data_IF_125276691471
#
_entry.id   IF_125276691471
#
_cell.length_a   1.000
_cell.length_b   1.000
_cell.length_c   1.000
_cell.angle_alpha   90.00
_cell.angle_beta   90.00
_cell.angle_gamma   90.00
#
_symmetry.space_group_name_H-M   'P 1'
#
loop_
_entity.id
_entity.type
_entity.pdbx_description
1 polymer ?
#
# COMPACT_ATOMS: atom_id res chain seq x y z
N UNK A 1 -27.68 38.22 27.51
CA UNK A 1 -28.44 39.56 26.76
C UNK A 1 -28.72 38.84 25.01
N UNK A 2 -29.97 38.67 25.54
CA UNK A 2 -30.82 38.11 24.21
C UNK A 2 -31.51 38.76 22.86
N UNK A 3 -31.86 38.26 21.89
CA UNK A 3 -32.46 39.06 21.09
C UNK A 3 -31.72 38.23 19.49
N UNK A 4 -32.76 37.80 18.69
CA UNK A 4 -34.13 37.55 18.41
C UNK A 4 -34.04 37.10 16.96
N UNK A 5 -34.66 35.80 16.34
CA UNK A 5 -34.77 35.57 15.01
C UNK A 5 -35.93 36.47 14.63
N UNK A 6 -36.05 36.57 13.51
CA UNK A 6 -37.26 36.25 13.04
C UNK A 6 -37.29 35.03 11.64
N UNK A 7 -38.86 34.62 11.85
CA UNK A 7 -38.72 33.31 11.09
C UNK A 7 -39.59 34.15 9.49
N UNK A 8 -40.38 33.27 8.46
CA UNK A 8 -41.35 33.16 7.83
C UNK A 8 -41.29 33.35 6.56
N UNK A 9 -41.67 32.87 5.59
CA UNK A 9 -43.10 32.60 4.76
C UNK A 9 -42.66 31.76 3.37
N UNK A 10 -43.67 30.84 3.80
CA UNK A 10 -44.09 29.92 2.43
C UNK A 10 -44.98 29.97 1.48
N UNK A 11 -44.54 29.72 0.52
CA UNK A 11 -45.50 29.71 -0.61
C UNK A 11 -45.76 28.31 -1.51
N UNK A 12 -46.84 27.66 -1.29
CA UNK A 12 -47.61 26.67 -1.73
C UNK A 12 -48.19 27.06 -3.61
N UNK A 13 -48.05 26.28 -4.21
CA UNK A 13 -48.65 26.59 -5.39
C UNK A 13 -49.29 25.32 -6.28
N UNK A 14 -50.58 24.67 -5.73
CA UNK A 14 -51.02 23.79 -6.30
C UNK A 14 -51.81 24.24 -7.74
N UNK A 15 -51.98 23.17 -8.77
CA UNK A 15 -52.57 23.72 -9.90
C UNK A 15 -53.07 22.22 -10.16
N UNK A 16 -54.37 22.23 -10.66
CA UNK A 16 -55.14 20.85 -10.73
C UNK A 16 -55.20 20.45 -11.86
N UNK A 17 -55.92 18.96 -12.08
CA UNK A 17 -56.65 18.08 -12.76
C UNK A 17 -57.36 19.22 -13.93
N UNK A 18 -57.60 18.27 -14.82
CA UNK A 18 -59.06 18.62 -16.18
C UNK A 18 -59.01 17.12 -16.59
N UNK A 19 -59.89 16.42 -16.30
CA UNK A 19 -60.22 15.37 -17.20
C UNK A 19 -61.41 15.94 -18.15
N UNK A 20 -60.75 15.41 -19.49
CA UNK A 20 -62.00 15.73 -20.46
C UNK A 20 -62.21 13.78 -21.36
N UNK A 21 -63.32 13.19 -20.68
CA UNK A 21 -63.52 11.76 -22.05
C UNK A 21 -64.31 12.35 -23.26
N UNK A 22 -63.76 11.50 -24.02
CA UNK A 22 -65.59 11.22 -25.38
C UNK A 22 -64.71 10.10 -25.89
N UNK A 23 -65.50 9.07 -26.14
CA UNK A 23 -65.79 8.06 -26.48
C UNK A 23 -66.25 8.03 -28.40
N UNK A 24 -65.86 7.07 -29.13
CA UNK A 24 -65.82 6.52 -30.58
C UNK A 24 -64.77 5.32 -30.57
N UNK A 25 -66.11 3.61 -30.68
CA UNK A 25 -65.90 3.00 -31.33
C UNK A 25 -65.05 2.84 -32.56
N UNK A 26 -64.33 2.41 -33.27
CA UNK A 26 -64.36 1.44 -34.28
C UNK A 26 -63.16 0.92 -34.51
N UNK A 27 -63.27 -0.69 -34.98
CA UNK A 27 -62.36 -1.68 -35.25
C UNK A 27 -61.18 -1.16 -35.91
N UNK A 28 -60.18 -1.88 -35.62
CA UNK A 28 -59.31 -2.73 -36.62
C UNK A 28 -57.70 -2.94 -36.45
N UNK A 29 -57.35 -4.16 -35.87
CA UNK A 29 -55.59 -5.00 -36.82
C UNK A 29 -54.66 -4.09 -35.63
N UNK A 30 -54.28 -5.29 -34.99
CA UNK A 30 -53.21 -5.56 -33.98
C UNK A 30 -52.03 -4.82 -34.49
N UNK A 31 -51.30 -4.02 -34.01
CA UNK A 31 -49.24 -4.59 -34.35
C UNK A 31 -49.16 -4.04 -32.68
N UNK A 32 -48.87 -4.97 -31.91
CA UNK A 32 -48.14 -4.92 -30.65
C UNK A 32 -47.01 -4.16 -31.00
N UNK A 33 -46.03 -2.98 -30.50
CA UNK A 33 -44.82 -3.19 -30.77
C UNK A 33 -44.75 -3.10 -29.51
N UNK A 34 -44.47 -4.18 -29.13
CA UNK A 34 -43.21 -4.18 -27.30
C UNK A 34 -42.49 -3.24 -27.47
N UNK A 35 -42.62 -2.58 -26.70
CA UNK A 35 -41.13 -1.56 -26.08
C UNK A 35 -40.47 -2.58 -25.76
N UNK A 36 -39.37 -3.02 -26.06
CA UNK A 36 -38.32 -3.48 -25.63
C UNK A 36 -37.24 -2.60 -24.93
N UNK A 37 -37.39 -2.20 -23.87
CA UNK A 37 -36.40 -1.45 -23.05
C UNK A 37 -35.28 -2.60 -22.88
N UNK A 38 -34.49 -2.75 -23.48
CA UNK A 38 -32.86 -3.07 -23.39
C UNK A 38 -33.01 -2.66 -22.32
N UNK A 39 -32.56 -3.80 -21.37
CA UNK A 39 -31.91 -3.85 -20.07
C UNK A 39 -30.26 -4.03 -20.79
N UNK A 40 -29.86 -2.82 -21.06
CA UNK A 40 -28.05 -3.14 -21.31
C UNK A 40 -27.64 -3.84 -19.94
N UNK A 41 -27.64 -4.82 -19.84
CA UNK A 41 -27.28 -6.18 -18.54
C UNK A 41 -25.47 -5.48 -19.30
N UNK A 42 -24.37 -5.21 -18.58
CA UNK A 42 -23.31 -4.94 -18.57
C UNK A 42 -22.93 -6.55 -18.50
N UNK A 43 -22.48 -7.23 -19.40
CA UNK A 43 -21.82 -8.53 -18.76
C UNK A 43 -20.69 -8.23 -18.26
N UNK A 44 -20.50 -8.49 -16.93
CA UNK A 44 -19.11 -8.43 -16.74
C UNK A 44 -18.84 -9.45 -17.13
N UNK A 45 -17.17 -9.15 -17.16
CA UNK A 45 -15.89 -9.90 -17.95
C UNK A 45 -15.92 -11.30 -17.21
N UNK A 46 -15.88 -12.59 -17.44
CA UNK A 46 -15.82 -13.55 -16.68
C UNK A 46 -14.35 -14.16 -16.62
N UNK A 47 -13.50 -13.08 -17.12
CA UNK A 47 -11.95 -13.22 -16.80
C UNK A 47 -11.00 -12.47 -17.05
N UNK A 48 -10.06 -11.88 -16.70
CA UNK A 48 -9.23 -10.77 -16.35
C UNK A 48 -7.85 -11.44 -17.07
N UNK A 49 -7.08 -10.71 -18.05
CA UNK A 49 -5.75 -11.19 -17.89
C UNK A 49 -4.50 -10.26 -17.68
N UNK A 50 -4.10 -10.86 -16.24
CA UNK A 50 -3.12 -9.66 -15.78
C UNK A 50 -1.38 -9.65 -16.13
N UNK A 51 -0.75 -9.11 -16.70
CA UNK A 51 0.74 -8.99 -16.75
C UNK A 51 1.59 -9.58 -15.12
N UNK A 52 1.97 -10.66 -14.86
CA UNK A 52 2.56 -10.87 -13.70
C UNK A 52 4.02 -10.71 -13.88
N UNK A 53 5.16 -10.72 -13.30
CA UNK A 53 6.62 -11.18 -13.03
C UNK A 53 6.58 -12.70 -13.93
N UNK A 54 5.59 -13.57 -13.46
CA UNK A 54 5.81 -15.27 -14.46
C UNK A 54 5.29 -15.20 -16.11
N UNK A 55 4.55 -13.79 -16.44
CA UNK A 55 3.68 -13.76 -17.54
C UNK A 55 2.12 -13.45 -17.51
N UNK A 56 1.78 -14.07 -18.38
CA UNK A 56 -0.04 -13.39 -18.66
C UNK A 56 -0.38 -13.99 -17.71
N UNK A 57 -1.24 -14.27 -16.99
CA UNK A 57 -2.02 -14.99 -16.05
C UNK A 57 -3.56 -14.65 -16.17
N UNK A 58 -4.33 -15.58 -16.81
CA UNK A 58 -5.78 -15.50 -16.45
C UNK A 58 -6.74 -15.93 -15.63
N UNK A 59 -7.23 -14.61 -14.69
CA UNK A 59 -7.81 -14.37 -13.67
C UNK A 59 -9.47 -14.98 -13.84
N UNK A 60 -9.72 -16.02 -13.12
CA UNK A 60 -11.46 -16.04 -13.62
C UNK A 60 -12.46 -14.99 -12.66
N UNK A 61 -13.26 -14.08 -13.19
CA UNK A 61 -14.01 -13.16 -12.04
C UNK A 61 -15.43 -13.65 -11.79
N UNK A 62 -15.80 -13.33 -10.91
CA UNK A 62 -15.47 -12.41 -9.70
C UNK A 62 -14.54 -13.87 -9.05
N UNK A 63 -13.67 -13.04 -8.46
CA UNK A 63 -13.01 -14.14 -7.29
C UNK A 63 -13.67 -13.96 -5.97
N UNK A 64 -13.51 -15.39 -5.51
CA UNK A 64 -14.38 -16.18 -4.79
C UNK A 64 -13.34 -16.13 -3.50
N UNK A 65 -12.37 -16.51 -3.42
CA UNK A 65 -11.62 -17.60 -2.71
C UNK A 65 -10.15 -16.82 -2.48
N UNK A 66 -9.75 -15.56 -2.23
CA UNK A 66 -8.31 -14.86 -2.33
C UNK A 66 -7.20 -15.70 -1.75
N UNK A 67 -6.85 -15.88 -1.60
CA UNK A 67 -5.29 -15.59 -0.91
C UNK A 67 -4.35 -14.54 -0.91
N UNK A 68 -3.59 -14.30 0.24
CA UNK A 68 -2.00 -13.07 -0.25
C UNK A 68 -1.09 -13.77 0.43
N UNK A 69 -0.21 -13.89 0.46
CA UNK A 69 1.14 -13.96 1.28
C UNK A 69 2.16 -12.70 0.29
N UNK A 70 1.86 -11.40 0.23
CA UNK A 70 2.79 -10.24 -0.30
C UNK A 70 1.97 -9.31 0.77
N UNK A 71 3.21 -8.88 1.71
CA UNK A 71 2.75 -7.89 2.85
C UNK A 71 2.21 -6.10 1.93
N UNK A 72 2.79 -6.31 1.02
CA UNK A 72 2.49 -5.09 -0.31
C UNK A 72 1.26 -4.85 -0.30
N UNK A 73 0.15 -5.99 -0.31
CA UNK A 73 -1.35 -5.89 -0.91
C UNK A 73 -2.26 -6.31 0.72
N UNK A 74 -1.93 -6.57 1.34
CA UNK A 74 -2.80 -6.12 2.62
C UNK A 74 -3.65 -5.51 3.10
N UNK A 75 -2.62 -4.46 3.19
CA UNK A 75 -3.55 -2.56 3.27
C UNK A 75 -4.60 -2.51 2.41
N UNK A 76 -3.87 -2.70 1.11
CA UNK A 76 -4.55 -2.12 0.05
C UNK A 76 -6.11 -3.10 0.23
N UNK A 77 -6.02 -4.45 -0.34
CA UNK A 77 -7.25 -5.60 -0.08
C UNK A 77 -8.14 -5.50 1.12
N UNK A 78 -7.34 -5.43 2.45
CA UNK A 78 -8.16 -4.63 3.50
C UNK A 78 -9.26 -3.25 3.44
N UNK A 79 -8.72 -2.46 2.70
CA UNK A 79 -9.32 -0.99 2.45
C UNK A 79 -10.34 -0.85 1.63
N UNK A 80 -10.57 -1.92 0.64
CA UNK A 80 -10.75 -2.31 -0.42
C UNK A 80 -12.41 -3.47 0.48
N UNK A 81 -11.96 -4.04 1.60
CA UNK A 81 -12.85 -4.70 1.92
C UNK A 81 -12.60 -6.12 1.01
N UNK A 82 -11.97 -6.47 0.57
CA UNK A 82 -11.67 -7.75 -0.41
C UNK A 82 -11.30 -8.83 1.15
N UNK A 83 -11.88 -9.97 1.19
CA UNK A 83 -12.23 -10.94 2.41
C UNK A 83 -11.03 -12.21 1.54
N UNK A 84 -10.18 -12.29 2.65
CA UNK A 84 -9.12 -13.48 2.34
C UNK A 84 -9.43 -14.87 2.82
N UNK A 85 -9.26 -15.96 1.88
CA UNK A 85 -9.63 -16.80 2.99
C UNK A 85 -8.75 -17.76 3.44
N UNK A 86 -7.20 -17.50 2.83
CA UNK A 86 -5.63 -17.93 3.87
C UNK A 86 -4.61 -16.50 3.71
N UNK A 87 -4.07 -16.44 4.63
CA UNK A 87 -2.64 -15.33 5.04
C UNK A 87 -2.00 -15.96 6.13
N UNK A 88 -0.57 -15.39 5.96
CA UNK A 88 0.76 -15.53 6.84
C UNK A 88 0.59 -14.66 8.10
N UNK A 89 -0.73 -15.29 9.24
CA UNK A 89 -1.46 -13.87 9.74
C UNK A 89 -0.22 -13.09 10.22
N UNK A 90 0.85 -14.02 10.68
CA UNK A 90 2.07 -13.26 11.72
C UNK A 90 2.36 -12.16 11.30
N UNK A 91 2.97 -11.95 9.59
CA UNK A 91 3.28 -11.29 8.63
C UNK A 91 2.28 -9.90 8.30
N UNK A 92 0.69 -10.04 8.51
CA UNK A 92 0.09 -9.23 8.25
C UNK A 92 0.41 -7.63 9.48
N UNK A 93 0.44 -6.78 8.88
CA UNK A 93 0.51 -5.97 9.63
C UNK A 93 -0.06 -5.77 10.82
N UNK A 94 0.07 -5.50 12.46
CA UNK A 94 -1.06 -5.52 13.53
C UNK A 94 -1.53 -4.63 13.29
N UNK A 95 -1.84 -3.44 12.27
CA UNK A 95 -2.49 -2.24 12.66
C UNK A 95 -4.03 -2.97 11.36
N UNK A 96 -3.82 -4.37 10.74
CA UNK A 96 -4.95 -4.51 9.94
C UNK A 96 -5.15 -5.50 10.20
N UNK A 97 -6.50 -5.40 11.30
CA UNK A 97 -7.39 -6.50 11.51
C UNK A 97 -8.14 -7.37 10.81
N UNK A 98 -8.60 -6.60 9.71
CA UNK A 98 -9.44 -7.52 8.88
C UNK A 98 -9.25 -9.28 8.69
N UNK A 99 -7.84 -9.47 8.88
CA UNK A 99 -7.45 -10.89 8.69
C UNK A 99 -7.11 -11.74 9.96
N UNK A 100 -8.16 -11.01 11.02
CA UNK A 100 -6.99 -11.62 12.26
C UNK A 100 -8.62 -12.87 12.67
N UNK A 101 -9.70 -13.04 12.18
CA UNK A 101 -10.57 -13.82 12.18
C UNK A 101 -9.95 -15.67 11.65
N UNK A 102 -11.26 -16.21 12.74
CA UNK A 102 -10.92 -18.02 12.37
C UNK A 102 -11.43 -18.35 10.86
N UNK A 103 -12.30 -17.30 9.93
CA UNK A 103 -12.51 -17.52 9.08
C UNK A 103 -11.24 -17.64 7.90
N UNK A 104 -10.26 -16.60 8.29
CA UNK A 104 -8.60 -16.64 7.32
C UNK A 104 -8.16 -17.68 8.11
N UNK A 105 -7.71 -18.92 7.10
CA UNK A 105 -6.16 -19.63 7.52
C UNK A 105 -5.41 -18.70 7.87
N UNK A 106 -4.45 -19.40 8.80
CA UNK A 106 -3.09 -19.01 8.76
C UNK A 106 -2.12 -20.01 8.64
N UNK A 107 -1.60 -19.96 7.61
CA UNK A 107 -0.53 -20.21 6.65
C UNK A 107 0.90 -20.43 6.83
N UNK A 108 1.09 -19.67 8.33
CA UNK A 108 2.26 -19.60 9.25
C UNK A 108 3.63 -18.51 8.61
N UNK A 109 4.77 -18.78 8.32
CA UNK A 109 5.36 -17.43 7.91
C UNK A 109 6.72 -17.99 6.98
N UNK A 110 7.01 -17.61 6.30
CA UNK A 110 7.96 -17.89 4.76
C UNK A 110 9.11 -18.28 5.30
N UNK A 111 9.50 -18.72 6.88
CA UNK A 111 10.59 -19.60 7.42
C UNK A 111 9.66 -21.03 7.75
N UNK A 112 8.76 -21.24 7.97
CA UNK A 112 7.64 -22.48 8.35
C UNK A 112 6.50 -22.31 7.81
N UNK A 113 6.55 -22.00 6.48
CA UNK A 113 5.50 -21.85 5.75
C UNK A 113 4.31 -23.11 5.91
N UNK A 114 2.92 -23.13 5.75
CA UNK A 114 2.02 -24.46 5.86
C UNK A 114 1.53 -24.12 4.68
N UNK A 115 2.25 -24.61 3.55
CA UNK A 115 1.49 -24.46 2.39
C UNK A 115 0.04 -25.61 2.26
N UNK A 116 -0.27 -26.65 3.17
CA UNK A 116 -1.16 -27.46 3.38
C UNK A 116 -2.44 -26.75 3.78
N UNK A 117 -2.23 -26.09 4.13
CA UNK A 117 -3.17 -24.54 5.33
C UNK A 117 -4.15 -24.30 3.83
N UNK A 118 -2.72 -23.72 3.04
CA UNK A 118 -3.23 -22.87 2.04
C UNK A 118 -3.57 -23.62 1.08
N UNK A 119 -3.87 -24.97 0.69
CA UNK A 119 -4.56 -25.89 -0.07
C UNK A 119 -5.41 -25.59 0.33
N UNK A 120 -5.79 -26.11 1.74
CA UNK A 120 -7.31 -26.68 2.59
C UNK A 120 -7.90 -25.04 2.31
N UNK A 121 -7.46 -24.66 2.45
CA UNK A 121 -8.28 -23.20 1.79
C UNK A 121 -9.22 -22.74 0.45
N UNK A 122 -8.55 -23.88 -0.18
CA UNK A 122 -8.94 -24.08 -1.79
C UNK A 122 -9.52 -22.53 -2.51
N UNK A 123 -8.34 -21.65 -2.26
CA UNK A 123 -8.25 -20.49 -2.99
C UNK A 123 -8.73 -20.61 -4.33
N UNK A 124 -9.04 -19.29 -5.50
CA UNK A 124 -9.17 -19.36 -6.70
C UNK A 124 -8.28 -18.35 -7.15
N UNK A 125 -7.70 -17.63 -6.09
CA UNK A 125 -6.41 -16.61 -6.50
C UNK A 125 -5.52 -16.99 -5.45
N UNK A 126 -4.38 -16.90 -5.50
CA UNK A 126 -2.92 -16.66 -4.75
C UNK A 126 -2.37 -15.58 -5.51
N UNK A 127 -2.05 -14.76 -4.49
CA UNK A 127 -1.15 -13.50 -4.47
C UNK A 127 -0.09 -13.73 -3.71
N UNK A 128 0.86 -13.86 -4.59
CA UNK A 128 2.00 -14.47 -4.41
C UNK A 128 3.21 -13.42 -4.04
N UNK A 129 4.47 -12.88 -3.51
CA UNK A 129 5.50 -12.04 -3.42
C UNK A 129 5.91 -11.63 -2.16
N UNK A 130 7.39 -11.08 -2.44
CA UNK A 130 7.65 -10.81 -0.87
C UNK A 130 8.39 -11.95 -0.58
N UNK A 131 8.59 -12.50 0.67
CA UNK A 131 8.84 -13.40 1.84
C UNK A 131 8.41 -14.60 1.11
N UNK A 132 7.47 -15.03 0.46
CA UNK A 132 6.62 -16.05 -0.24
C UNK A 132 7.26 -16.06 -1.94
N UNK A 133 7.67 -15.61 -2.46
CA UNK A 133 8.10 -15.82 -3.76
C UNK A 133 9.31 -16.66 -3.94
N UNK A 134 9.79 -17.45 -2.88
CA UNK A 134 10.31 -18.57 -3.12
C UNK A 134 9.71 -19.35 -3.41
N UNK A 135 8.86 -19.36 -2.70
CA UNK A 135 7.60 -20.71 -2.49
C UNK A 135 6.60 -20.96 -3.65
N UNK A 136 6.71 -19.71 -4.61
CA UNK A 136 5.93 -19.64 -6.42
C UNK A 136 5.79 -21.18 -6.47
N UNK A 137 6.61 -21.88 -7.21
CA UNK A 137 6.40 -22.79 -7.93
C UNK A 137 5.97 -24.33 -6.84
N UNK A 138 6.30 -24.30 -4.89
CA UNK A 138 5.07 -25.43 -4.42
C UNK A 138 3.76 -24.89 -4.05
N UNK A 139 3.58 -23.50 -4.16
CA UNK A 139 1.89 -23.04 -4.36
C UNK A 139 1.44 -23.94 -5.60
N UNK A 140 2.23 -23.48 -6.57
CA UNK A 140 1.65 -23.57 -7.96
C UNK A 140 1.18 -25.15 -7.87
N UNK A 141 2.10 -26.12 -7.32
CA UNK A 141 2.18 -27.48 -7.23
C UNK A 141 0.96 -27.85 -6.67
N UNK A 142 0.59 -27.15 -5.01
CA UNK A 142 -0.26 -27.30 -4.13
C UNK A 142 -1.89 -26.78 -4.63
N UNK A 143 -1.93 -25.52 -5.62
CA UNK A 143 -3.22 -24.80 -5.41
C UNK A 143 -3.44 -24.82 -7.04
N UNK A 144 -3.40 -26.03 -7.78
CA UNK A 144 -3.43 -25.95 -9.37
C UNK A 144 -4.58 -25.18 -10.05
N UNK A 145 -5.63 -25.21 -9.38
CA UNK A 145 -6.95 -25.03 -9.50
C UNK A 145 -6.95 -23.14 -9.46
N UNK A 146 -6.04 -22.62 -8.67
CA UNK A 146 -6.28 -21.41 -8.51
C UNK A 146 -4.99 -20.67 -9.63
N UNK A 147 -5.90 -18.86 -9.79
CA UNK A 147 -4.61 -18.47 -10.23
C UNK A 147 -3.77 -18.06 -9.79
N UNK A 148 -2.63 -18.00 -9.99
CA UNK A 148 -1.09 -17.36 -8.97
C UNK A 148 -0.65 -16.08 -9.79
N UNK A 149 -0.64 -14.77 -9.18
CA UNK A 149 -0.13 -13.28 -9.73
C UNK A 149 1.05 -13.13 -8.64
N UNK A 150 2.12 -12.69 -9.29
CA UNK A 150 3.31 -12.34 -8.43
C UNK A 150 3.43 -10.83 -8.90
N UNK A 151 2.93 -9.80 -8.24
CA UNK A 151 3.19 -8.67 -8.31
C UNK A 151 4.20 -7.51 -7.90
N UNK A 152 4.97 -8.51 -7.04
CA UNK A 152 6.50 -8.40 -6.48
C UNK A 152 6.91 -7.22 -7.61
N UNK A 153 7.75 -5.58 -7.11
CA UNK A 153 8.70 -4.47 -7.64
C UNK A 153 9.87 -5.50 -8.72
N UNK A 154 9.78 -5.17 -9.77
CA UNK A 154 10.88 -5.98 -10.75
C UNK A 154 11.88 -5.68 -11.22
N UNK A 155 13.33 -5.70 -10.78
CA UNK A 155 14.58 -5.66 -10.56
C UNK A 155 14.79 -4.48 -11.37
N UNK A 156 15.27 -3.38 -11.46
CA UNK A 156 15.56 -2.29 -12.58
C UNK A 156 14.67 -1.87 -13.98
N UNK A 157 13.16 -1.99 -13.35
CA UNK A 157 12.09 -1.12 -12.70
C UNK A 157 11.80 0.09 -12.35
N UNK A 158 11.53 1.50 -12.73
CA UNK A 158 11.38 2.31 -11.98
C UNK A 158 10.08 2.02 -10.67
N UNK A 159 10.63 2.14 -9.49
CA UNK A 159 9.80 1.58 -8.44
C UNK A 159 8.23 2.35 -8.07
N UNK A 160 8.13 3.15 -8.63
CA UNK A 160 6.82 4.02 -8.74
C UNK A 160 5.96 3.41 -9.45
N UNK A 161 6.16 2.94 -10.83
CA UNK A 161 5.64 2.44 -11.55
C UNK A 161 5.51 1.11 -11.53
N UNK A 162 6.00 0.26 -10.54
CA UNK A 162 6.07 -1.49 -9.93
C UNK A 162 4.84 -1.46 -8.83
N UNK A 163 4.75 -0.12 -8.02
CA UNK A 163 3.64 0.10 -7.06
C UNK A 163 2.53 0.37 -7.94
N UNK A 164 2.29 1.48 -8.94
CA UNK A 164 1.03 1.87 -9.83
C UNK A 164 0.57 0.15 -10.41
N UNK A 165 1.66 -0.35 -11.43
CA UNK A 165 1.25 -1.53 -11.95
C UNK A 165 0.84 -2.92 -11.17
N UNK A 166 0.96 -3.08 -9.71
CA UNK A 166 0.93 -3.64 -8.47
C UNK A 166 -0.79 -2.91 -8.29
N UNK A 167 -0.97 -2.18 -7.97
CA UNK A 167 -2.47 -1.46 -7.45
C UNK A 167 -3.47 -1.92 -8.56
N UNK A 168 -3.00 -1.54 -9.49
CA UNK A 168 -3.61 -1.35 -10.93
C UNK A 168 -4.36 -2.73 -11.18
N UNK A 169 -3.20 -4.08 -10.88
CA UNK A 169 -3.55 -5.68 -11.76
C UNK A 169 -4.96 -6.11 -10.37
N UNK A 170 -4.55 -5.04 -9.14
CA UNK A 170 -5.08 -5.67 -8.25
C UNK A 170 -6.99 -5.04 -8.17
N UNK A 171 -6.85 -3.70 -8.71
CA UNK A 171 -8.29 -3.05 -9.06
C UNK A 171 -8.80 -4.32 -10.16
N UNK A 172 -8.17 -4.29 -11.53
CA UNK A 172 -8.68 -5.12 -12.29
C UNK A 172 -9.80 -5.95 -11.92
N UNK A 173 -8.74 -7.42 -10.93
CA UNK A 173 -8.75 -8.43 -10.11
C UNK A 173 -10.13 -8.53 -9.36
N UNK A 174 -10.16 -7.09 -8.54
CA UNK A 174 -11.32 -6.83 -7.35
C UNK A 174 -12.31 -6.07 -7.68
N UNK A 175 -12.80 -5.55 -9.32
CA UNK A 175 -13.49 -5.00 -9.54
C UNK A 175 -12.93 -3.45 -8.85
N UNK A 176 -12.14 -3.16 -8.89
CA UNK A 176 -11.69 -1.84 -7.45
C UNK A 176 -10.92 -0.87 -8.51
N UNK A 177 -11.41 -0.19 -9.97
CA UNK A 177 -10.71 0.32 -10.46
C UNK A 177 -10.28 1.61 -10.25
N UNK A 178 -11.44 2.49 -10.01
CA UNK A 178 -11.51 3.48 -9.37
C UNK A 178 -10.99 3.83 -8.04
N UNK A 179 -10.89 2.49 -7.09
CA UNK A 179 -10.40 3.13 -5.95
C UNK A 179 -8.55 2.63 -6.18
N UNK A 180 -8.42 1.99 -6.97
CA UNK A 180 -7.28 2.13 -7.56
C UNK A 180 -6.53 3.52 -8.30
N UNK A 181 -7.24 3.98 -8.80
CA UNK A 181 -7.03 5.15 -10.13
C UNK A 181 -6.92 6.14 -8.62
N UNK A 182 -7.73 6.20 -7.40
CA UNK A 182 -7.52 7.32 -6.44
C UNK A 182 -6.05 7.06 -5.73
N UNK A 183 -6.00 5.75 -5.62
CA UNK A 183 -4.34 5.59 -4.39
C UNK A 183 -3.28 5.64 -5.88
N UNK A 184 -3.40 5.70 -7.12
CA UNK A 184 -2.21 5.81 -7.41
C UNK A 184 -2.42 7.86 -7.48
N UNK A 185 -3.15 8.27 -8.09
CA UNK A 185 -3.03 9.84 -7.87
C UNK A 185 -2.98 10.10 -6.48
N UNK A 186 -3.19 10.06 -4.97
CA UNK A 186 -2.63 10.33 -3.93
C UNK A 186 -1.06 10.12 -4.21
N UNK A 187 -0.99 9.02 -4.18
CA UNK A 187 0.63 8.52 -4.37
C UNK A 187 1.32 9.37 -4.99
N UNK A 188 0.95 9.61 -6.30
CA UNK A 188 1.83 10.54 -7.37
C UNK A 188 1.82 11.84 -7.11
N UNK A 189 0.47 12.78 -6.32
CA UNK A 189 0.66 13.55 -5.47
C UNK A 189 1.51 14.27 -4.53
N UNK A 190 1.49 13.17 -3.61
CA UNK A 190 2.80 13.03 -2.81
C UNK A 190 4.37 12.80 -2.93
N UNK A 191 4.31 11.77 -3.97
CA UNK A 191 5.77 11.81 -4.74
C UNK A 191 6.09 13.04 -5.64
N UNK A 192 5.52 14.53 -6.04
CA UNK A 192 5.55 15.18 -7.03
C UNK A 192 5.60 16.52 -5.99
N UNK A 193 5.12 16.38 -4.59
CA UNK A 193 4.96 17.29 -3.38
C UNK A 193 6.33 16.96 -2.57
N UNK A 194 6.87 15.68 -2.50
CA UNK A 194 7.96 15.77 -1.92
C UNK A 194 9.32 16.29 -2.76
N UNK A 195 9.05 15.81 -4.18
CA UNK A 195 10.01 16.00 -5.23
C UNK A 195 10.59 17.59 -4.62
N UNK A 196 9.30 18.64 -5.35
CA UNK A 196 9.27 19.63 -4.72
C UNK A 196 10.03 20.80 -3.39
N UNK A 197 9.32 19.63 -2.36
CA UNK A 197 9.70 20.27 -1.11
C UNK A 197 11.47 20.31 -1.08
N UNK A 198 12.01 19.61 -1.74
CA UNK A 198 13.88 18.84 -1.60
C UNK A 198 14.27 19.87 -2.05
N UNK A 199 15.75 20.27 -1.39
CA UNK A 199 16.14 21.85 -1.72
C UNK A 199 17.24 21.56 -2.90
N UNK A 200 17.20 20.33 -3.36
CA UNK A 200 18.28 19.71 -4.31
C UNK A 200 19.68 19.94 -3.88
N UNK A 201 19.86 19.91 -2.34
CA UNK A 201 21.13 19.94 -1.90
C UNK A 201 21.92 19.58 -0.67
N UNK A 202 20.41 19.53 0.42
CA UNK A 202 20.92 18.79 1.63
C UNK A 202 21.46 17.16 1.49
N UNK A 203 21.97 16.60 1.72
CA UNK A 203 22.63 15.62 2.31
C UNK A 203 21.30 14.56 3.40
N UNK A 204 21.36 13.23 2.54
CA UNK A 204 20.23 13.07 3.47
C UNK A 204 20.89 11.36 3.60
N UNK A 205 20.97 10.69 4.63
CA UNK A 205 20.95 9.46 5.15
C UNK A 205 19.85 8.55 5.66
N UNK A 206 20.10 7.15 4.94
CA UNK A 206 18.76 6.66 5.82
C UNK A 206 19.54 5.40 6.14
N UNK A 207 18.78 5.01 7.63
CA UNK A 207 18.79 4.29 8.73
C UNK A 207 17.68 2.88 8.73
N UNK A 208 18.04 1.61 9.47
CA UNK A 208 16.92 0.78 9.98
C UNK A 208 17.39 0.90 11.38
N UNK A 209 16.59 1.00 12.39
CA UNK A 209 16.89 0.65 13.95
C UNK A 209 16.21 -1.03 13.83
N UNK A 210 17.05 -1.60 14.60
CA UNK A 210 17.00 -2.92 14.41
C UNK A 210 17.41 -3.34 16.27
N UNK A 211 17.07 -4.20 16.94
CA UNK A 211 17.66 -4.55 18.47
C UNK A 211 18.28 -3.74 18.93
N UNK A 212 17.73 -2.41 19.22
CA UNK A 212 18.28 -1.30 19.39
C UNK A 212 19.91 -0.97 19.05
N UNK A 213 20.47 -1.41 17.64
CA UNK A 213 21.73 -1.20 16.80
C UNK A 213 20.62 -0.69 15.55
N UNK A 214 22.09 0.67 15.06
CA UNK A 214 21.27 1.29 13.49
C UNK A 214 22.39 0.60 12.65
N UNK A 215 21.48 -0.03 11.38
CA UNK A 215 22.10 -0.40 10.32
C UNK A 215 21.66 0.92 9.13
N UNK A 216 22.47 0.44 7.95
CA UNK A 216 22.83 1.75 7.26
C UNK A 216 21.77 1.06 5.77
N UNK A 217 20.79 2.14 5.52
CA UNK A 217 20.00 1.52 4.16
C UNK A 217 20.65 2.79 3.34
N UNK A 218 21.31 2.03 2.09
CA UNK A 218 21.95 2.42 0.86
C UNK A 218 21.03 3.08 0.02
N UNK A 219 21.46 4.22 -0.90
CA UNK A 219 20.77 4.66 -1.84
C UNK A 219 20.41 3.02 -3.35
N UNK A 220 19.61 4.01 -3.80
CA UNK A 220 19.24 2.64 -4.98
C UNK A 220 18.77 1.11 -4.55
N UNK A 221 19.16 0.66 -3.79
CA UNK A 221 19.16 -0.90 -2.79
C UNK A 221 18.95 -1.51 -1.65
N UNK A 222 19.40 0.06 -1.32
CA UNK A 222 18.96 -0.48 0.51
C UNK A 222 17.36 -0.43 0.92
N UNK A 223 16.43 -1.37 1.27
CA UNK A 223 15.39 -1.59 2.01
C UNK A 223 14.60 -0.37 2.19
N UNK A 224 13.20 -0.42 1.64
CA UNK A 224 12.53 0.63 2.42
C UNK A 224 12.96 1.98 1.62
N UNK A 225 14.04 2.29 1.96
CA UNK A 225 14.56 4.29 1.78
C UNK A 225 15.28 3.96 0.21
N UNK A 226 16.04 2.86 -0.45
CA UNK A 226 17.04 3.00 -1.36
C UNK A 226 16.00 3.21 -2.29
N UNK A 227 14.91 3.26 -2.90
CA UNK A 227 14.36 3.53 -4.22
C UNK A 227 14.08 5.47 -3.84
N UNK A 228 13.46 5.81 -2.72
CA UNK A 228 13.67 7.16 -2.22
C UNK A 228 14.62 7.78 -2.59
N UNK A 229 15.87 7.83 -3.01
CA UNK A 229 16.65 8.38 -3.30
C UNK A 229 16.83 9.06 -4.85
N UNK A 230 16.56 7.50 -5.60
CA UNK A 230 16.37 7.78 -7.29
C UNK A 230 14.87 8.67 -7.31
N UNK A 231 13.71 8.17 -6.42
CA UNK A 231 12.53 8.99 -7.03
C UNK A 231 12.67 10.30 -6.73
N UNK A 232 13.32 10.81 -5.36
CA UNK A 232 13.24 12.29 -4.83
C UNK A 232 14.73 13.03 -5.85
N UNK A 233 15.39 12.18 -6.10
CA UNK A 233 17.11 12.94 -6.66
C UNK A 233 17.97 13.52 -5.23
N UNK A 234 17.42 12.42 -4.27
CA UNK A 234 18.16 12.64 -3.12
C UNK A 234 19.66 12.62 -3.41
N UNK A 235 20.85 13.83 -2.67
CA UNK A 235 21.75 13.66 -2.42
C UNK A 235 22.24 12.76 -1.00
N UNK A 236 23.15 11.69 -1.10
CA UNK A 236 23.04 11.11 0.09
C UNK A 236 24.35 11.12 0.79
N UNK A 237 24.46 11.06 1.80
CA UNK A 237 25.26 11.71 2.44
C UNK A 237 26.68 10.25 2.95
N UNK A 238 26.19 9.42 2.56
CA UNK A 238 27.37 8.00 2.71
C UNK A 238 26.76 7.24 1.29
N UNK A 239 27.90 6.98 0.50
CA UNK A 239 27.80 5.68 -0.40
C UNK A 239 28.50 4.66 -0.24
N UNK A 240 28.37 3.42 0.52
CA UNK A 240 29.00 2.41 0.65
C UNK A 240 28.56 1.01 -0.29
N UNK A 241 30.04 0.96 -0.97
CA UNK A 241 29.81 -0.12 -2.28
C UNK A 241 29.91 -1.59 -1.28
N UNK A 242 28.61 -1.98 -2.60
CA UNK A 242 28.12 -3.31 -1.82
C UNK A 242 27.07 -2.99 -0.89
N UNK A 243 26.12 -2.07 -0.79
CA UNK A 243 24.91 -2.27 0.00
C UNK A 243 23.88 -2.95 -0.72
N UNK A 244 23.40 -3.65 0.10
CA UNK A 244 22.09 -4.44 0.16
C UNK A 244 20.86 -4.04 0.66
N UNK A 245 19.79 -4.80 0.22
CA UNK A 245 18.82 -4.91 0.84
C UNK A 245 18.09 -5.68 1.77
N UNK A 246 19.24 -5.63 2.78
CA UNK A 246 19.11 -6.46 4.32
C UNK A 246 18.24 -5.73 5.32
N UNK A 247 17.39 -6.66 5.71
CA UNK A 247 15.72 -6.25 6.38
C UNK A 247 16.21 -5.45 7.84
N UNK A 248 17.86 -5.26 8.24
CA UNK A 248 17.96 -4.38 9.51
C UNK A 248 18.93 -3.74 8.97
N UNK A 249 19.03 -3.31 7.71
CA UNK A 249 20.01 -2.46 7.03
C UNK A 249 21.80 -3.43 7.28
N UNK A 250 22.63 -2.48 6.45
CA UNK A 250 23.78 -2.83 6.61
C UNK A 250 25.02 -2.59 7.51
N UNK A 251 25.86 -3.49 7.95
CA UNK A 251 26.79 -2.77 9.56
C UNK A 251 27.76 -2.19 8.71
N UNK A 252 27.09 -0.47 8.97
CA UNK A 252 28.17 0.36 9.03
C UNK A 252 28.33 1.27 10.39
N UNK A 253 29.61 1.49 10.48
CA UNK A 253 29.15 1.70 12.05
C UNK A 253 28.89 3.28 11.69
N UNK A 254 28.32 3.27 13.54
CA UNK A 254 27.82 4.42 13.76
C UNK A 254 28.39 5.74 13.44
N UNK A 255 29.84 5.39 14.01
CA UNK A 255 31.11 6.69 13.70
C UNK A 255 31.05 7.06 12.41
N UNK A 256 30.79 6.19 11.25
CA UNK A 256 31.30 6.37 10.25
C UNK A 256 29.85 6.89 9.51
N UNK A 257 28.68 6.61 9.95
CA UNK A 257 27.01 7.59 9.96
C UNK A 257 27.61 9.06 10.75
N UNK A 258 28.06 9.02 11.54
CA UNK A 258 28.40 10.52 12.31
C UNK A 258 29.47 11.53 11.50
N UNK A 259 30.26 11.04 10.88
CA UNK A 259 31.28 11.59 10.16
C UNK A 259 30.99 12.11 8.87
N UNK A 260 30.05 11.23 8.46
CA UNK A 260 28.90 11.99 7.01
C UNK A 260 28.98 12.76 7.35
N UNK A 261 27.92 13.19 8.36
CA UNK A 261 27.14 14.75 9.12
C UNK A 261 25.87 14.90 7.98
N UNK A 262 24.86 14.26 7.76
CA UNK A 262 24.32 14.40 7.08
C UNK A 262 23.39 15.33 7.51
N UNK A 263 22.68 16.27 6.40
CA UNK A 263 21.83 17.20 6.70
C UNK A 263 20.64 16.87 7.32
N UNK A 264 20.14 15.45 6.99
CA UNK A 264 18.24 14.58 7.14
C UNK A 264 18.89 13.52 7.31
N UNK A 265 18.08 12.76 8.43
CA UNK A 265 18.22 11.24 8.58
C UNK A 265 16.92 10.83 8.24
N UNK A 266 16.31 9.88 7.44
CA UNK A 266 15.47 9.17 7.28
C UNK A 266 15.68 7.46 7.72
N UNK A 267 14.20 7.64 8.96
CA UNK A 267 14.49 6.46 10.02
C UNK A 267 13.20 5.15 9.93
N UNK A 268 13.42 4.13 9.61
CA UNK A 268 12.32 2.71 9.56
C UNK A 268 12.71 2.37 11.16
N UNK A 269 11.79 1.82 12.21
CA UNK A 269 11.89 1.43 13.32
C UNK A 269 11.67 0.49 12.81
N UNK A 270 12.21 -1.08 12.84
CA UNK A 270 11.47 -2.16 12.20
C UNK A 270 10.84 -2.99 13.14
N UNK A 271 11.43 -2.47 14.59
CA UNK A 271 11.14 -3.57 15.78
C UNK A 271 9.35 -2.91 16.30
N UNK A 272 9.31 -1.37 16.03
CA UNK A 272 8.17 -1.16 16.01
C UNK A 272 7.42 -1.60 15.65
N UNK A 273 7.53 -2.93 14.33
CA UNK A 273 6.17 -3.32 13.50
C UNK A 273 6.16 -4.87 13.97
N UNK A 274 7.48 -5.34 14.97
CA UNK A 274 7.47 -6.79 14.59
C UNK A 274 7.32 -7.29 16.11
N UNK A 275 7.98 -6.07 17.25
CA UNK A 275 8.50 -6.70 18.81
C UNK A 275 7.62 -5.62 19.52
N UNK A 276 7.06 -4.55 19.37
CA UNK A 276 6.62 -3.62 19.87
C UNK A 276 6.04 -3.85 21.29
N UNK A 277 5.53 -5.06 21.76
CA UNK A 277 4.43 -5.05 22.92
C UNK A 277 5.78 -5.98 23.69
N UNK A 278 7.37 -5.91 23.03
CA UNK A 278 8.30 -6.87 24.41
C UNK A 278 8.62 -5.82 24.96
N UNK A 279 9.55 -6.56 26.35
CA UNK A 279 9.25 -5.64 26.92
C UNK A 279 11.20 -4.96 26.73
N UNK A 280 11.61 -5.53 25.86
CA UNK A 280 12.92 -4.66 25.61
C UNK A 280 12.84 -3.87 24.55
N UNK A 281 11.62 -3.93 24.25
CA UNK A 281 11.69 -2.65 22.73
C UNK A 281 11.70 -1.74 23.10
N UNK A 282 13.16 -0.66 22.51
CA UNK A 282 13.61 0.82 22.53
C UNK A 282 12.85 1.03 21.25
N UNK A 283 12.13 2.25 21.08
CA UNK A 283 11.49 3.27 20.00
C UNK A 283 13.25 3.57 19.42
N UNK A 284 12.82 3.54 17.67
CA UNK A 284 14.38 3.94 17.33
C UNK A 284 14.25 5.62 17.92
N UNK A 285 13.55 6.23 17.97
CA UNK A 285 13.54 7.77 18.94
C UNK A 285 14.59 7.43 19.58
N UNK A 286 14.43 6.95 20.40
CA UNK A 286 15.08 6.78 21.82
C UNK A 286 16.52 6.42 21.41
N UNK A 287 16.71 5.92 20.26
CA UNK A 287 17.87 4.90 19.81
C UNK A 287 18.81 6.27 18.99
N UNK A 288 18.28 6.49 18.52
CA UNK A 288 18.84 7.81 17.59
C UNK A 288 19.49 9.19 18.41
N UNK A 289 18.66 9.67 19.39
CA UNK A 289 18.44 10.08 21.03
C UNK A 289 19.98 10.24 21.83
N UNK A 290 19.29 8.68 22.17
CA UNK A 290 20.30 8.32 23.02
C UNK A 290 21.79 7.65 22.65
N UNK A 291 22.20 8.11 21.55
CA UNK A 291 23.50 7.64 20.65
C UNK A 291 24.59 8.38 20.68
N UNK A 292 25.39 8.37 22.05
CA UNK A 292 26.53 9.31 21.54
C UNK A 292 27.36 9.66 20.17
N UNK A 293 27.69 9.07 19.51
CA UNK A 293 28.02 9.50 18.17
C UNK A 293 27.36 9.95 17.40
N UNK A 294 26.23 10.18 17.57
CA UNK A 294 25.41 11.04 16.42
C UNK A 294 24.57 12.37 17.26
N UNK A 295 25.09 12.52 18.73
CA UNK A 295 24.77 13.89 19.04
C UNK A 295 25.15 15.08 18.31
N UNK A 296 25.92 15.26 17.98
CA UNK A 296 26.90 16.38 16.85
C UNK A 296 26.58 16.79 15.17
N UNK A 297 25.49 15.52 14.98
CA UNK A 297 25.13 15.32 13.92
C UNK A 297 23.90 16.65 13.26
N UNK A 298 24.63 16.87 12.19
CA UNK A 298 23.56 18.28 11.88
C UNK A 298 21.99 18.06 11.58
N UNK A 299 21.69 16.80 11.34
CA UNK A 299 20.29 16.08 11.40
C UNK A 299 19.90 16.13 12.77
N UNK A 300 20.41 15.40 13.66
CA UNK A 300 20.19 15.23 15.29
C UNK A 300 20.18 15.80 15.95
N UNK A 301 21.13 17.76 15.73
CA UNK A 301 20.75 19.04 16.40
C UNK A 301 20.09 19.99 15.54
N UNK A 302 19.10 19.86 14.78
CA UNK A 302 18.21 20.60 13.95
C UNK A 302 17.28 19.80 13.73
N UNK A 303 17.06 18.71 14.90
CA UNK A 303 15.36 17.91 14.36
C UNK A 303 15.27 17.43 12.98
N UNK A 304 16.15 17.08 12.07
CA UNK A 304 15.56 16.77 10.95
C UNK A 304 15.73 15.53 10.99
N UNK A 305 14.67 14.79 11.01
CA UNK A 305 14.77 13.24 11.11
C UNK A 305 13.22 13.16 10.54
N UNK A 306 12.62 12.09 9.63
CA UNK A 306 11.61 11.25 9.62
C UNK A 306 11.68 9.86 9.93
N UNK A 307 10.61 9.53 10.83
CA UNK A 307 10.47 8.18 11.25
C UNK A 307 9.42 7.78 9.84
N UNK A 308 9.56 6.54 9.52
CA UNK A 308 8.60 6.02 8.35
C UNK A 308 7.22 5.76 9.48
N UNK A 309 6.32 5.13 8.68
CA UNK A 309 5.01 5.13 9.85
C UNK A 309 5.68 3.30 10.64
N UNK A 310 4.92 2.97 11.94
CA UNK A 310 5.53 1.99 12.59
C UNK A 310 5.43 0.61 12.07
N UNK A 311 4.20 0.36 11.35
CA UNK A 311 4.44 -0.84 10.48
C UNK A 311 4.87 -1.24 9.35
N UNK A 312 5.46 0.29 8.66
CA UNK A 312 6.18 0.12 7.64
C UNK A 312 6.95 -1.26 7.42
N UNK A 313 8.06 -1.80 8.20
CA UNK A 313 8.53 -3.39 8.01
C UNK A 313 7.73 -4.68 7.15
N UNK A 314 6.37 -4.19 7.52
CA UNK A 314 5.64 -5.31 7.71
C UNK A 314 4.30 -4.98 6.18
N UNK A 315 4.28 -3.86 6.11
CA UNK A 315 3.66 -3.33 5.40
C UNK A 315 4.11 -2.68 3.83
N UNK A 316 4.95 -1.79 3.53
CA UNK A 316 5.67 -1.07 2.72
C UNK A 316 4.73 -1.17 1.07
N UNK A 317 3.17 -0.75 1.49
CA UNK A 317 1.95 -0.78 0.31
C UNK A 317 2.53 0.51 -0.19
N UNK A 318 1.72 0.92 -1.64
CA UNK A 318 1.62 1.98 -2.48
C UNK A 318 0.88 3.16 -0.84
N UNK A 319 0.43 2.97 -0.03
CA UNK A 319 -0.51 3.41 0.88
C UNK A 319 0.70 4.00 1.58
N UNK A 320 1.85 3.08 2.69
CA UNK A 320 2.52 3.06 3.38
C UNK A 320 3.61 4.15 2.45
N UNK A 321 3.98 4.47 1.62
CA UNK A 321 4.63 4.84 0.60
C UNK A 321 4.36 6.36 0.37
N UNK A 322 3.05 6.56 0.24
CA UNK A 322 2.15 7.62 0.21
C UNK A 322 2.21 8.75 1.32
N UNK A 323 2.38 7.79 2.71
CA UNK A 323 2.47 8.47 4.13
C UNK A 323 3.49 8.83 4.53
N UNK A 324 4.84 8.15 3.92
CA UNK A 324 6.19 8.46 3.82
C UNK A 324 6.78 9.92 2.83
N UNK A 325 6.32 9.30 1.61
CA UNK A 325 6.18 11.10 0.87
C UNK A 325 5.64 12.19 1.17
N UNK A 326 5.03 12.04 2.00
CA UNK A 326 3.70 13.06 3.00
C UNK A 326 4.41 13.43 3.99
N UNK A 327 5.40 12.90 4.84
CA UNK A 327 5.94 12.99 6.12
C UNK A 327 7.14 13.73 5.76
N UNK A 328 8.22 12.93 4.56
CA UNK A 328 9.54 13.88 4.03
C UNK A 328 8.67 14.93 3.54
N UNK A 329 7.90 15.31 3.10
CA UNK A 329 7.17 16.68 2.27
C UNK A 329 6.98 17.74 3.42
N UNK A 330 6.49 17.05 4.51
CA UNK A 330 5.84 18.01 5.53
C UNK A 330 7.18 18.38 6.16
N UNK A 331 8.26 17.41 6.28
CA UNK A 331 9.78 18.18 7.04
C UNK A 331 10.45 19.07 6.22
N UNK A 332 10.81 18.82 4.79
CA UNK A 332 11.31 19.49 3.92
C UNK A 332 11.03 20.82 4.15
N UNK A 333 9.24 20.80 3.65
CA UNK A 333 9.02 22.13 4.13
C UNK A 333 8.82 23.21 5.04
N UNK A 334 8.58 22.43 6.45
CA UNK A 334 8.90 22.75 7.86
C UNK A 334 10.17 23.49 7.83
N UNK A 335 11.36 23.15 7.21
CA UNK A 335 12.80 23.33 7.61
C UNK A 335 13.17 24.72 6.83
N UNK A 336 12.37 24.93 5.59
CA UNK A 336 12.55 26.01 4.74
C UNK A 336 11.85 27.71 5.15
N UNK A 337 10.76 27.65 6.24
CA UNK A 337 10.15 28.62 7.06
C UNK A 337 10.80 28.98 8.30
#
# INVERSE_FOLDING_TARGET
MSRKLPALLALSATVSLALAGCSGSTDSASTSAASDAASTSVSQASSVTIEDNHGSVEVSLPVQRAASTDNRTFEVLADWGVPLVAAPKQLVPSSITAYDGDDVADIGNHREPDLEALAAAEPDLVIVGQRFSDQYDSIAELTPDAALLDLEPRDGESFDAELERQVTALGQVFGKEAEADQLIADFEDALERAKNAYDGSSTVMAVIVSGGEIGYSGPTTGRTWGPLFDLLGLEPALEVEGSTDDHQGDDVSVEQIAESNPDWILVMDRDAAITADEPDYTPAADVIAGNAALQNVTAVTSEQIVYAPDDTYTNESIITYTEILNSIADAFEGAQN
#
